data_IF_944013443724
#
_entry.id   IF_944013443724
#
_cell.length_a   1.000
_cell.length_b   1.000
_cell.length_c   1.000
_cell.angle_alpha   90.00
_cell.angle_beta   90.00
_cell.angle_gamma   90.00
#
_symmetry.space_group_name_H-M   'P 1'
#
loop_
_entity.id
_entity.type
_entity.pdbx_description
1 polymer ?
#
# COMPACT_ATOMS: atom_id res chain seq x y z
N UNK A 1 12.94 -4.33 1.00
CA UNK A 1 12.04 -2.90 0.08
C UNK A 1 10.96 -2.61 0.99
N UNK A 2 10.23 -3.69 1.24
CA UNK A 2 8.82 -3.90 1.71
C UNK A 2 8.40 -2.84 2.51
N UNK A 3 9.53 -3.27 3.58
CA UNK A 3 9.84 -3.10 5.36
C UNK A 3 9.81 -1.56 5.25
N UNK A 4 10.74 -0.57 4.41
CA UNK A 4 10.88 0.80 3.67
C UNK A 4 9.65 1.58 3.57
N UNK A 5 9.13 0.55 2.68
CA UNK A 5 7.65 1.74 2.27
C UNK A 5 6.38 1.60 3.46
N UNK A 6 6.47 0.28 4.37
CA UNK A 6 5.71 0.13 5.32
C UNK A 6 6.12 1.29 6.34
N UNK A 7 7.57 1.29 6.68
CA UNK A 7 7.54 2.53 7.70
C UNK A 7 7.59 4.18 6.77
N UNK A 8 7.07 4.37 5.66
CA UNK A 8 7.59 5.56 4.94
C UNK A 8 5.80 5.75 5.16
N UNK A 9 4.75 4.42 4.79
CA UNK A 9 3.17 4.98 4.81
C UNK A 9 3.21 5.16 6.71
N UNK A 10 3.08 4.81 7.31
CA UNK A 10 3.09 4.74 8.59
C UNK A 10 3.68 5.91 8.90
N UNK A 11 5.04 6.31 8.63
CA UNK A 11 5.23 8.05 9.37
C UNK A 11 4.79 8.71 8.64
N UNK A 12 3.82 8.69 7.46
CA UNK A 12 2.99 9.84 6.63
C UNK A 12 1.24 9.64 7.70
N UNK A 13 0.96 8.73 8.44
CA UNK A 13 -0.12 8.41 9.02
C UNK A 13 -0.88 7.90 8.48
N UNK A 14 -0.49 7.04 7.67
CA UNK A 14 -1.88 5.59 6.96
C UNK A 14 -1.85 4.47 7.36
N UNK A 15 -1.25 4.39 8.62
CA UNK A 15 -1.66 2.66 9.77
C UNK A 15 -0.20 1.76 8.56
N UNK A 16 -0.42 0.60 9.47
CA UNK A 16 0.28 -0.56 9.12
C UNK A 16 -0.66 -1.31 7.99
N UNK A 17 -0.32 -1.39 6.72
CA UNK A 17 -0.71 -2.35 6.01
C UNK A 17 0.01 -4.00 6.46
N UNK A 18 -0.73 -4.74 5.98
CA UNK A 18 -0.87 -6.24 6.41
C UNK A 18 0.50 -6.28 4.93
N UNK A 19 1.28 -7.63 5.64
CA UNK A 19 2.51 -7.75 4.38
C UNK A 19 1.65 -9.57 4.21
N UNK A 20 2.35 -9.32 2.74
CA UNK A 20 2.35 -11.04 2.02
C UNK A 20 0.80 -11.24 2.37
N UNK A 21 -0.15 -10.31 2.50
CA UNK A 21 -1.82 -10.73 2.15
C UNK A 21 -1.99 -11.91 1.13
N UNK A 22 -2.68 -13.16 1.40
CA UNK A 22 -3.12 -13.72 0.33
C UNK A 22 -4.69 -12.90 -0.01
N UNK A 23 -4.65 -13.67 -1.33
CA UNK A 23 -5.50 -13.23 -2.06
C UNK A 23 -6.27 -14.91 -3.01
N UNK A 24 -7.22 -15.15 -2.71
CA UNK A 24 -7.72 -16.85 -3.96
C UNK A 24 -8.08 -16.45 -5.00
N UNK A 25 -7.25 -16.71 -6.22
CA UNK A 25 -8.02 -16.74 -7.29
C UNK A 25 -9.01 -17.93 -7.17
N UNK A 26 -10.67 -17.26 -7.99
CA UNK A 26 -11.66 -17.80 -7.94
C UNK A 26 -11.92 -19.06 -8.71
N UNK A 27 -10.89 -18.81 -10.03
CA UNK A 27 -10.72 -19.60 -11.02
C UNK A 27 -10.09 -20.86 -11.13
N UNK A 28 -9.01 -20.73 -10.39
CA UNK A 28 -7.76 -22.36 -9.99
C UNK A 28 -7.85 -22.31 -8.31
N UNK A 29 -8.52 -21.58 -7.86
CA UNK A 29 -8.26 -22.44 -6.46
C UNK A 29 -7.19 -21.70 -5.32
N UNK A 30 -5.88 -21.46 -6.48
CA UNK A 30 -4.64 -21.07 -6.24
C UNK A 30 -4.43 -19.44 -5.41
N UNK A 31 -3.48 -19.58 -4.49
CA UNK A 31 -3.47 -18.20 -3.65
C UNK A 31 -2.31 -17.74 -4.26
N UNK A 32 -2.56 -16.35 -3.95
CA UNK A 32 -1.81 -15.17 -4.66
C UNK A 32 -1.32 -14.62 -3.43
N UNK A 33 -0.31 -13.93 -3.25
CA UNK A 33 0.36 -13.09 -2.13
C UNK A 33 0.09 -11.40 -2.75
N UNK A 34 -0.02 -10.74 -1.86
CA UNK A 34 0.18 -9.03 -1.75
C UNK A 34 0.88 -8.64 -1.14
N UNK A 35 1.99 -8.19 -1.83
CA UNK A 35 3.41 -7.79 -0.73
C UNK A 35 3.07 -6.85 0.50
N UNK A 36 1.84 -6.06 -0.22
CA UNK A 36 1.48 -5.44 1.37
C UNK A 36 -0.50 -4.67 0.91
N UNK A 37 -1.06 -5.05 2.01
CA UNK A 37 -2.30 -4.53 1.91
C UNK A 37 -3.40 -3.64 2.70
N UNK A 38 -4.14 -2.78 2.73
CA UNK A 38 -4.94 -2.43 3.39
C UNK A 38 -6.33 -3.36 3.45
N UNK A 39 -6.38 -4.83 3.59
CA UNK A 39 -7.59 -5.41 3.58
C UNK A 39 -8.78 -4.51 3.91
N UNK A 40 -9.34 -4.27 5.01
CA UNK A 40 -11.11 -3.63 4.80
C UNK A 40 -10.78 -2.60 3.91
N UNK A 41 -9.59 -2.16 2.84
CA UNK A 41 -10.22 -0.93 1.83
C UNK A 41 -10.22 -1.72 0.24
N UNK A 42 -9.94 -3.04 0.28
CA UNK A 42 -9.48 -3.55 -0.38
C UNK A 42 -8.34 -2.53 -1.31
N UNK A 43 -7.06 -1.92 -0.81
CA UNK A 43 -5.97 -1.40 -1.42
C UNK A 43 -5.12 -2.29 -1.47
N UNK A 44 -4.05 -3.28 -2.51
CA UNK A 44 -3.11 -3.43 -3.11
C UNK A 44 -1.72 -2.65 -2.88
N UNK A 45 -0.69 -2.38 -2.21
CA UNK A 45 0.65 -1.60 -2.34
C UNK A 45 1.70 -2.74 -2.75
N UNK A 46 1.74 -2.33 -4.06
CA UNK A 46 2.85 -3.96 -4.57
C UNK A 46 4.38 -3.16 -5.09
N UNK A 47 5.14 -3.68 -4.77
CA UNK A 47 6.60 -3.02 -4.74
C UNK A 47 6.96 -3.59 -6.56
N UNK A 48 7.36 -2.62 -7.56
CA UNK A 48 7.90 -3.41 -8.22
C UNK A 48 9.14 -3.36 -8.12
N UNK A 49 9.53 -4.76 -8.34
CA UNK A 49 10.61 -5.42 -8.86
C UNK A 49 11.31 -5.30 -9.84
N UNK A 50 11.29 -4.69 -10.80
CA UNK A 50 12.11 -4.36 -12.00
C UNK A 50 11.21 -5.58 -13.15
N UNK A 51 9.83 -5.13 -14.04
CA UNK A 51 9.72 -5.45 -15.02
C UNK A 51 10.83 -6.26 -16.20
N UNK A 52 10.17 -7.72 -15.99
CA UNK A 52 11.64 -7.94 -17.11
C UNK A 52 10.25 -8.79 -18.75
N UNK A 53 10.68 -8.36 -19.55
CA UNK A 53 9.35 -8.38 -20.30
C UNK A 53 8.98 -9.68 -20.75
N UNK A 54 9.34 -10.26 -20.23
CA UNK A 54 8.52 -11.89 -20.30
C UNK A 54 7.55 -12.29 -19.48
N UNK A 55 7.67 -11.26 -18.45
CA UNK A 55 6.61 -11.50 -17.37
C UNK A 55 5.40 -10.18 -17.70
N UNK A 56 5.16 -9.69 -18.55
CA UNK A 56 4.39 -8.79 -18.58
C UNK A 56 3.17 -8.76 -19.17
N UNK A 57 2.87 -9.96 -19.55
CA UNK A 57 1.15 -10.58 -19.80
C UNK A 57 0.65 -11.37 -18.98
N UNK A 58 1.63 -12.02 -17.97
CA UNK A 58 1.27 -12.57 -16.49
C UNK A 58 1.00 -11.39 -15.53
N UNK A 59 1.82 -10.24 -15.45
CA UNK A 59 1.51 -9.27 -14.86
C UNK A 59 0.19 -8.36 -14.78
N UNK A 60 -0.60 -8.38 -16.44
CA UNK A 60 -1.88 -7.70 -16.84
C UNK A 60 -2.60 -8.91 -16.46
N UNK A 61 -2.86 -9.77 -16.59
CA UNK A 61 -3.55 -11.04 -16.05
C UNK A 61 -3.69 -10.93 -14.44
N UNK A 62 -2.54 -10.50 -13.36
CA UNK A 62 -2.87 -10.38 -12.47
C UNK A 62 -2.99 -9.25 -12.19
N UNK A 63 -3.48 -8.50 -12.60
CA UNK A 63 -3.88 -7.15 -12.58
C UNK A 63 -5.34 -6.70 -12.84
N UNK A 64 -5.48 -7.75 -13.46
CA UNK A 64 -7.07 -7.56 -14.04
C UNK A 64 -8.27 -8.58 -13.37
N UNK A 65 -7.21 -9.66 -12.87
CA UNK A 65 -8.08 -10.83 -11.56
C UNK A 65 -7.99 -9.89 -9.95
N UNK A 66 -6.76 -8.60 -10.31
CA UNK A 66 -7.04 -7.88 -8.24
C UNK A 66 -8.20 -7.22 -8.72
N UNK A 67 -8.10 -6.22 -10.07
CA UNK A 67 -9.77 -5.33 -10.94
C UNK A 67 -11.06 -6.47 -10.20
N UNK A 68 -10.88 -7.17 -11.04
CA UNK A 68 -12.39 -7.74 -10.88
C UNK A 68 -12.95 -8.51 -9.45
N UNK A 69 -11.51 -8.65 -8.52
CA UNK A 69 -11.91 -8.97 -7.05
C UNK A 69 -12.02 -7.92 -6.44
N UNK A 70 -12.19 -6.49 -6.87
CA UNK A 70 -12.01 -5.61 -6.54
C UNK A 70 -11.40 -4.60 -5.51
N UNK A 71 -10.04 -5.40 -5.70
CA UNK A 71 -8.77 -4.37 -5.84
C UNK A 71 -8.08 -3.29 -6.06
N UNK A 72 -7.86 -2.37 -5.34
CA UNK A 72 -7.05 -0.90 -5.85
C UNK A 72 -5.45 -1.05 -5.93
N UNK A 73 -4.87 -1.50 -6.97
CA UNK A 73 -3.47 -1.59 -6.87
C UNK A 73 -2.28 -0.46 -7.12
N UNK A 74 -1.74 -0.06 -5.84
CA UNK A 74 -0.96 0.75 -5.91
C UNK A 74 0.59 0.78 -6.59
N UNK A 75 1.28 0.81 -7.32
CA UNK A 75 2.42 0.16 -7.61
C UNK A 75 3.66 1.35 -6.58
N UNK A 76 4.76 0.48 -6.27
CA UNK A 76 5.91 1.73 -5.72
C UNK A 76 7.33 0.72 -6.47
N UNK A 77 7.31 1.95 -6.87
CA UNK A 77 8.73 1.58 -7.37
C UNK A 77 10.10 2.07 -7.15
N UNK A 78 11.34 1.37 -6.88
CA UNK A 78 12.90 2.10 -6.33
C UNK A 78 12.54 3.67 -6.27
N UNK A 79 11.94 4.14 -7.26
CA UNK A 79 12.40 5.80 -7.65
C UNK A 79 11.12 6.69 -6.61
N UNK A 80 10.24 6.08 -6.11
CA UNK A 80 9.04 6.83 -4.83
C UNK A 80 9.95 6.24 -3.87
N UNK A 81 10.90 5.82 -3.47
CA UNK A 81 11.83 5.46 -1.97
C UNK A 81 13.09 6.73 -2.50
N UNK A 82 13.74 7.60 -3.33
CA UNK A 82 14.72 8.02 -3.13
C UNK A 82 14.89 9.15 -2.63
N UNK A 83 13.76 10.03 -2.75
CA UNK A 83 14.00 11.08 -1.91
C UNK A 83 12.75 11.06 -0.97
N UNK A 84 13.13 12.35 0.21
CA UNK A 84 11.84 12.70 0.38
C UNK A 84 10.47 13.06 0.04
N UNK A 85 10.65 14.29 -0.82
CA UNK A 85 9.67 14.19 -2.19
C UNK A 85 9.26 13.69 -2.67
N UNK A 86 10.00 11.89 -3.45
CA UNK A 86 9.21 10.99 -3.59
C UNK A 86 8.40 10.25 -2.70
N UNK A 87 9.25 9.87 -1.46
CA UNK A 87 7.95 9.06 -0.34
C UNK A 87 7.20 9.88 0.13
N UNK A 88 7.10 11.53 -0.01
CA UNK A 88 5.86 11.90 0.21
C UNK A 88 4.74 12.20 -1.04
N UNK A 89 5.03 12.06 -2.27
CA UNK A 89 4.39 11.89 -3.16
C UNK A 89 3.83 10.20 -3.37
N UNK A 90 5.02 9.63 -2.89
CA UNK A 90 3.90 8.02 -2.92
C UNK A 90 3.18 8.17 -1.35
N UNK A 91 3.26 8.14 -0.33
CA UNK A 91 1.81 8.90 0.82
C UNK A 91 0.82 9.58 0.10
N UNK A 92 1.23 10.59 -0.53
CA UNK A 92 -0.37 11.17 -1.30
C UNK A 92 -1.31 10.50 -1.92
N UNK A 93 -0.14 9.74 -2.63
CA UNK A 93 -0.79 8.63 -4.07
C UNK A 93 -1.82 7.49 -3.07
N UNK A 94 -0.89 7.05 -1.88
CA UNK A 94 -1.62 5.94 -1.52
C UNK A 94 -3.32 6.75 -0.49
N UNK A 95 -2.98 7.48 -0.43
CA UNK A 95 -3.96 8.57 0.87
C UNK A 95 -5.11 8.78 -0.23
N UNK A 96 -4.80 9.17 -1.40
CA UNK A 96 -5.70 9.31 -2.51
C UNK A 96 -6.62 7.93 -2.91
N UNK A 97 -6.19 6.60 -3.35
CA UNK A 97 -6.91 5.68 -3.06
C UNK A 97 -7.47 5.17 -1.63
N UNK A 98 -7.33 5.47 -0.64
CA UNK A 98 -7.74 5.40 0.70
C UNK A 98 -9.17 6.67 0.60
N UNK A 99 -8.79 7.61 0.43
CA UNK A 99 -9.89 8.73 0.18
C UNK A 99 -11.16 8.07 -0.79
N UNK A 100 -10.27 7.93 -1.91
CA UNK A 100 -11.43 6.83 -2.75
C UNK A 100 -12.47 6.23 -2.76
N UNK A 101 -11.97 5.04 -1.65
CA UNK A 101 -12.27 3.95 -0.83
C UNK A 101 -13.49 4.29 0.36
N UNK A 102 -12.67 5.35 0.86
CA UNK A 102 -13.90 6.15 2.21
C UNK A 102 -14.46 7.13 1.79
N UNK A 103 -15.02 7.41 0.33
CA UNK A 103 -15.89 8.70 -0.17
C UNK A 103 -15.56 9.84 0.65
N UNK A 104 -14.51 10.04 1.48
CA UNK A 104 -13.97 11.23 2.25
C UNK A 104 -12.40 11.60 2.31
N UNK A 105 -12.57 12.93 1.75
CA UNK A 105 -10.45 12.88 1.82
C UNK A 105 -9.94 12.84 3.30
N UNK A 106 -8.66 11.88 3.20
CA UNK A 106 -7.76 11.66 3.94
C UNK A 106 -6.45 12.40 4.07
N UNK A 107 -5.96 12.70 4.62
CA UNK A 107 -4.88 13.48 4.61
C UNK A 107 -3.68 12.73 5.10
N UNK A 108 -2.54 13.03 4.65
CA UNK A 108 -1.01 12.61 4.96
C UNK A 108 -0.75 13.76 6.29
N UNK A 109 0.31 13.09 6.81
CA UNK A 109 0.75 14.26 8.43
C UNK A 109 2.57 14.57 7.43
N UNK A 110 3.15 15.22 8.49
CA UNK A 110 4.13 15.62 8.27
C UNK A 110 5.27 14.29 9.09
N UNK A 111 6.02 13.35 8.34
CA UNK A 111 6.43 12.34 8.64
C UNK A 111 7.31 11.99 9.92
N UNK A 112 6.76 10.89 10.67
CA UNK A 112 7.12 10.70 11.81
C UNK A 112 8.87 10.47 11.95
N UNK A 113 9.98 10.94 12.87
CA UNK A 113 11.33 9.90 13.10
C UNK A 113 10.93 9.07 13.29
N UNK A 114 12.30 8.18 13.41
CA UNK A 114 12.69 7.07 13.34
C UNK A 114 12.19 6.70 14.77
N UNK A 115 12.47 7.72 15.86
CA UNK A 115 12.27 7.62 17.48
C UNK A 115 11.17 7.71 17.89
N UNK A 116 10.24 8.67 16.77
CA UNK A 116 8.86 8.55 16.78
C UNK A 116 7.63 7.58 16.72
N UNK A 117 8.51 6.95 15.67
CA UNK A 117 7.62 5.63 14.95
C UNK A 117 8.44 4.49 16.23
N UNK A 118 8.77 4.45 16.94
CA UNK A 118 9.00 3.21 17.57
C UNK A 118 8.84 3.90 19.10
N UNK A 119 8.07 4.68 19.48
CA UNK A 119 7.92 5.03 20.94
C UNK A 119 6.44 3.96 21.08
N UNK A 120 6.51 3.36 22.13
CA UNK A 120 5.78 2.36 22.21
C UNK A 120 4.54 2.97 23.24
N UNK A 121 4.56 4.14 23.00
CA UNK A 121 3.07 4.97 23.63
C UNK A 121 2.47 5.43 22.87
N UNK A 122 3.44 5.69 21.00
CA UNK A 122 2.26 5.78 20.28
C UNK A 122 0.80 5.03 19.91
N UNK A 123 0.32 5.35 19.25
CA UNK A 123 -1.07 4.94 18.55
C UNK A 123 -0.74 4.62 17.36
N UNK A 124 -0.92 3.33 16.93
CA UNK A 124 -0.62 3.07 15.27
C UNK A 124 -2.03 3.07 14.72
N UNK A 125 -3.05 3.58 15.25
CA UNK A 125 -3.89 3.56 14.66
C UNK A 125 -4.00 4.13 13.17
N UNK A 126 -4.68 3.53 12.41
CA UNK A 126 -4.73 4.90 11.02
C UNK A 126 -5.32 5.92 10.84
N UNK A 127 -4.85 7.35 10.62
CA UNK A 127 -5.93 8.50 10.63
C UNK A 127 -7.51 8.28 10.18
N UNK A 128 -7.17 7.45 8.86
CA UNK A 128 -8.44 6.58 7.92
C UNK A 128 -9.59 6.07 9.76
N UNK A 129 -9.09 5.58 9.95
CA UNK A 129 -9.88 4.99 10.88
C UNK A 129 -10.60 5.76 11.93
N UNK A 130 -10.12 7.13 12.53
CA UNK A 130 -10.39 7.45 13.72
C UNK A 130 -11.59 8.74 13.10
N UNK A 131 -12.11 8.48 12.16
CA UNK A 131 -13.42 8.99 12.00
C UNK A 131 -14.18 8.75 11.20
N UNK A 132 -14.94 7.90 12.03
CA UNK A 132 -16.49 7.71 11.65
C UNK A 132 -17.12 8.32 12.56
#
# INVERSE_FOLDING_TARGET
MESRVRLVLESYGLGVPEVNHPVVNPHTGRFMYLDMAYVDLKIAIEYDGQFHADQWEADVHRRRLLDELGWDVVQVTAADMRTEGDRHALALRVAQHVSLRLGRRVRVRVPLSVGQLMDGRRRVEPRWALAG
#
